data_IF_305742358772
#
_entry.id   IF_305742358772
#
_cell.length_a   1.000
_cell.length_b   1.000
_cell.length_c   1.000
_cell.angle_alpha   90.00
_cell.angle_beta   90.00
_cell.angle_gamma   90.00
#
_symmetry.space_group_name_H-M   'P 1'
#
loop_
_entity.id
_entity.type
_entity.pdbx_description
1 polymer ?
#
# COMPACT_ATOMS: atom_id res chain seq x y z
N UNK A 1 13.75 24.63 15.37
CA UNK A 1 13.63 23.28 15.02
C UNK A 1 12.59 23.25 13.77
N UNK A 2 13.08 23.17 12.41
CA UNK A 2 12.74 23.29 11.60
C UNK A 2 11.27 22.34 11.53
N UNK A 3 10.71 22.50 11.29
CA UNK A 3 9.43 21.79 11.10
C UNK A 3 9.28 20.65 9.71
N UNK A 4 9.87 19.44 9.39
CA UNK A 4 9.88 19.26 8.04
C UNK A 4 8.27 18.72 8.17
N UNK A 5 8.28 19.33 7.02
CA UNK A 5 7.05 19.57 6.12
C UNK A 5 7.18 17.71 5.59
N UNK A 6 5.98 16.85 5.68
CA UNK A 6 6.20 15.16 5.00
C UNK A 6 5.88 15.82 3.70
N UNK A 7 6.40 15.32 2.76
CA UNK A 7 6.33 14.90 1.66
C UNK A 7 4.92 14.44 1.39
N UNK A 8 4.64 15.42 0.41
CA UNK A 8 2.90 15.05 0.08
C UNK A 8 2.85 14.04 -1.92
N UNK A 9 3.11 13.08 -1.48
CA UNK A 9 3.21 12.68 -3.17
C UNK A 9 1.49 12.27 -4.17
N UNK A 10 2.27 12.78 -4.96
CA UNK A 10 1.14 12.77 -5.65
C UNK A 10 0.77 11.19 -6.69
N UNK A 11 -0.03 11.06 -7.94
CA UNK A 11 -0.65 10.08 -8.89
C UNK A 11 0.59 9.87 -9.14
N UNK A 12 1.11 10.85 -10.16
CA UNK A 12 2.29 10.94 -10.48
C UNK A 12 3.69 10.08 -9.89
N UNK A 13 4.05 10.29 -9.34
CA UNK A 13 4.87 9.79 -8.24
C UNK A 13 5.10 8.39 -7.67
N UNK A 14 3.78 8.49 -7.62
CA UNK A 14 3.23 6.73 -7.23
C UNK A 14 3.29 5.89 -8.69
N UNK A 15 2.81 6.23 -9.86
CA UNK A 15 3.46 5.30 -11.25
C UNK A 15 4.59 5.39 -11.74
N UNK A 16 5.79 6.02 -11.28
CA UNK A 16 6.94 6.15 -10.92
C UNK A 16 7.73 5.45 -9.74
N UNK A 17 7.19 4.64 -8.52
CA UNK A 17 7.70 3.78 -8.07
C UNK A 17 8.37 2.56 -8.61
N UNK A 18 9.03 1.37 -7.98
CA UNK A 18 9.61 0.55 -8.35
C UNK A 18 8.47 -0.75 -8.78
N UNK A 19 8.47 -1.35 -9.92
CA UNK A 19 7.40 -2.34 -10.15
C UNK A 19 7.28 -3.40 -8.52
N UNK A 20 8.28 -3.67 -8.19
CA UNK A 20 7.90 -4.70 -6.82
C UNK A 20 7.76 -3.86 -5.79
N UNK A 21 7.69 -2.91 -5.53
CA UNK A 21 7.04 -1.89 -4.39
C UNK A 21 5.68 -2.17 -4.17
N UNK A 22 5.51 -2.77 -3.04
CA UNK A 22 3.85 -3.25 -2.46
C UNK A 22 3.46 -2.07 -1.54
N UNK A 23 3.23 -1.06 -2.04
CA UNK A 23 3.13 0.47 -1.38
C UNK A 23 1.14 0.78 -1.58
N UNK A 24 0.47 1.65 -0.93
CA UNK A 24 -0.42 2.79 -1.06
C UNK A 24 -0.24 3.76 -0.60
N UNK A 25 -0.56 5.08 -2.04
CA UNK A 25 -0.91 6.23 -1.51
C UNK A 25 -2.42 6.61 -1.51
N UNK A 26 -2.46 7.04 -0.20
CA UNK A 26 -3.98 7.43 0.72
C UNK A 26 -3.56 8.46 1.50
N UNK A 27 -4.18 9.81 0.66
CA UNK A 27 -4.13 11.37 0.79
C UNK A 27 -2.64 11.67 0.89
N UNK A 28 -2.02 11.23 -0.18
CA UNK A 28 -0.82 12.03 -0.51
C UNK A 28 0.52 11.28 0.55
N UNK A 29 -0.18 10.01 0.64
CA UNK A 29 0.86 9.41 2.11
C UNK A 29 1.46 7.84 1.77
N UNK A 30 2.25 7.56 1.35
CA UNK A 30 2.74 6.36 1.05
C UNK A 30 2.27 5.51 2.04
N UNK A 31 1.84 4.34 2.55
CA UNK A 31 1.86 3.38 3.84
C UNK A 31 2.64 1.74 2.57
N UNK A 32 3.68 1.31 3.67
CA UNK A 32 4.18 0.31 2.94
C UNK A 32 3.19 -0.98 3.45
N UNK A 33 3.00 -2.05 2.59
CA UNK A 33 1.97 -3.15 2.74
C UNK A 33 2.88 -4.26 3.45
N UNK A 34 3.55 -4.22 3.84
CA UNK A 34 4.68 -5.14 4.58
C UNK A 34 4.45 -5.27 5.91
N UNK A 35 3.91 -6.13 6.58
CA UNK A 35 4.74 -7.94 6.11
C UNK A 35 3.52 -7.91 5.24
N UNK A 36 3.94 -9.04 4.25
CA UNK A 36 2.92 -9.62 3.37
C UNK A 36 1.83 -10.27 3.97
N UNK A 37 0.63 -10.21 3.43
CA UNK A 37 -0.41 -11.05 4.69
C UNK A 37 -0.14 -12.41 4.76
N UNK A 38 -0.48 -12.75 5.70
CA UNK A 38 -0.41 -13.32 6.46
C UNK A 38 -1.54 -14.86 5.80
N UNK A 39 -1.03 -16.70 5.93
CA UNK A 39 -1.68 -17.57 5.61
C UNK A 39 -3.14 -17.55 5.88
N UNK A 40 -3.47 -16.90 7.00
CA UNK A 40 -4.95 -16.80 7.73
C UNK A 40 -5.75 -15.56 6.60
N UNK A 41 -5.24 -14.68 6.67
CA UNK A 41 -5.50 -13.97 5.31
C UNK A 41 -6.06 -14.25 4.25
N UNK A 42 -5.20 -15.15 3.56
CA UNK A 42 -5.38 -15.08 2.28
C UNK A 42 -6.31 -16.83 2.00
N UNK A 43 -7.02 -17.24 3.25
CA UNK A 43 -7.34 -18.16 3.64
C UNK A 43 -9.13 -17.79 3.42
N UNK A 44 -9.57 -16.39 4.11
CA UNK A 44 -10.58 -15.82 4.54
C UNK A 44 -10.85 -14.74 2.91
N UNK A 45 -9.86 -14.27 2.15
CA UNK A 45 -9.99 -13.76 1.45
C UNK A 45 -10.37 -14.42 0.27
N UNK A 46 -10.05 -15.62 -0.17
CA UNK A 46 -10.07 -16.90 -0.98
C UNK A 46 -11.54 -17.24 -1.02
N UNK A 47 -11.87 -17.58 0.17
CA UNK A 47 -13.18 -18.05 0.53
C UNK A 47 -14.44 -16.86 0.34
N UNK A 48 -14.29 -15.59 0.40
CA UNK A 48 -14.85 -14.91 0.00
C UNK A 48 -15.06 -14.67 -0.78
N UNK A 49 -13.62 -14.71 -1.71
CA UNK A 49 -13.89 -14.39 -3.39
C UNK A 49 -14.78 -15.78 -4.17
N UNK A 50 -14.83 -16.78 -3.77
CA UNK A 50 -15.48 -18.03 -4.05
C UNK A 50 -16.63 -18.16 -4.31
N UNK A 51 -17.37 -17.18 -3.29
CA UNK A 51 -18.88 -17.68 -2.78
C UNK A 51 -19.56 -16.31 -3.39
N UNK A 52 -19.31 -15.61 -4.30
CA UNK A 52 -19.84 -14.87 -4.80
C UNK A 52 -19.85 -15.36 -6.32
#
# INVERSE_FOLDING_TARGET
MEARIPKVYTYADYLELPQDARVELIDGIIYDMSPAPSRVHQEIVIELATLI
#
